data_IF_714597002207
#
_entry.id   IF_714597002207
#
_cell.length_a   1.000
_cell.length_b   1.000
_cell.length_c   1.000
_cell.angle_alpha   90.00
_cell.angle_beta   90.00
_cell.angle_gamma   90.00
#
_symmetry.space_group_name_H-M   'P 1'
#
loop_
_entity.id
_entity.type
_entity.pdbx_description
1 polymer ?
#
# COMPACT_ATOMS: atom_id res chain seq x y z
N UNK A 1 12.82 1.74 1.07
CA UNK A 1 15.15 1.31 0.98
C UNK A 1 15.25 0.41 -0.28
N UNK A 2 16.60 0.35 -0.42
CA UNK A 2 16.75 -0.33 -1.79
C UNK A 2 18.42 -1.27 -1.76
N UNK A 3 18.10 -2.52 -2.30
CA UNK A 3 18.58 -3.85 -2.32
C UNK A 3 19.05 -4.29 -3.35
N UNK A 4 19.93 -5.25 -3.17
CA UNK A 4 20.35 -5.95 -4.23
C UNK A 4 20.46 -7.47 -3.31
N UNK A 5 19.41 -8.20 -3.65
CA UNK A 5 19.38 -9.87 -3.53
C UNK A 5 20.28 -10.82 -3.72
N UNK A 6 21.40 -10.93 -2.70
CA UNK A 6 22.61 -11.88 -3.24
C UNK A 6 22.23 -13.38 -3.55
N UNK A 7 21.00 -13.77 -3.81
CA UNK A 7 20.08 -14.94 -3.99
C UNK A 7 19.63 -15.02 -5.16
N UNK A 8 19.10 -14.15 -5.80
CA UNK A 8 18.58 -14.24 -6.96
C UNK A 8 19.02 -12.89 -7.98
N UNK A 9 19.92 -12.01 -7.20
CA UNK A 9 20.59 -11.22 -8.10
C UNK A 9 19.58 -10.06 -8.36
N UNK A 10 18.28 -9.85 -8.15
CA UNK A 10 17.74 -8.86 -8.01
C UNK A 10 17.47 -7.87 -7.59
N UNK A 11 17.31 -6.68 -8.05
CA UNK A 11 17.09 -5.27 -7.16
C UNK A 11 15.57 -5.30 -6.47
N UNK A 12 15.50 -4.81 -5.38
CA UNK A 12 14.26 -4.54 -4.74
C UNK A 12 14.00 -3.31 -4.05
N UNK A 13 13.03 -2.98 -3.69
CA UNK A 13 12.64 -1.05 -3.23
C UNK A 13 11.40 -1.80 -2.41
N UNK A 14 11.59 -1.26 -1.00
CA UNK A 14 10.79 -1.08 0.14
C UNK A 14 9.85 0.40 0.58
N UNK A 15 9.15 0.81 -0.06
CA UNK A 15 8.17 1.59 0.35
C UNK A 15 7.10 1.47 1.68
N UNK A 16 7.18 2.55 2.19
CA UNK A 16 6.17 3.02 3.19
C UNK A 16 5.40 4.03 2.92
N UNK A 17 4.11 3.51 2.56
CA UNK A 17 2.81 4.31 2.54
C UNK A 17 2.06 5.30 3.13
N UNK A 18 2.21 6.59 4.02
CA UNK A 18 1.18 7.14 4.81
C UNK A 18 0.04 7.86 4.32
N UNK A 19 -0.89 7.17 4.59
CA UNK A 19 -2.58 7.90 4.15
C UNK A 19 -2.94 8.83 5.34
N UNK A 20 -3.27 9.92 5.15
CA UNK A 20 -3.88 10.83 5.95
C UNK A 20 -5.44 11.11 5.42
N UNK A 21 -6.11 11.05 6.85
CA UNK A 21 -7.87 11.08 6.56
C UNK A 21 -7.82 13.00 6.85
N UNK A 22 -7.87 13.63 5.61
CA UNK A 22 -7.87 15.25 5.69
C UNK A 22 -9.14 16.03 6.20
N UNK A 23 -10.12 14.57 5.68
CA UNK A 23 -11.99 14.63 6.26
C UNK A 23 -12.18 14.85 7.45
N UNK A 24 -12.97 15.67 8.15
CA UNK A 24 -13.36 16.17 9.06
C UNK A 24 -14.78 14.44 9.79
N UNK A 25 -14.24 13.49 9.17
CA UNK A 25 -15.18 12.19 8.81
C UNK A 25 -14.37 11.19 9.15
N UNK A 26 -14.69 9.97 9.86
CA UNK A 26 -13.97 8.82 9.65
C UNK A 26 -14.18 7.80 8.62
N UNK A 27 -13.07 7.77 8.11
CA UNK A 27 -13.26 7.17 6.68
C UNK A 27 -13.21 5.34 7.40
N UNK A 28 -14.44 4.97 6.51
CA UNK A 28 -14.83 3.13 6.80
C UNK A 28 -14.05 2.60 6.16
N UNK A 29 -14.23 2.94 4.69
CA UNK A 29 -13.60 1.92 3.47
C UNK A 29 -12.43 2.82 2.72
N UNK A 30 -11.63 2.37 2.62
CA UNK A 30 -10.24 3.08 1.41
C UNK A 30 -9.95 2.31 0.45
N UNK A 31 -10.12 2.70 -1.07
CA UNK A 31 -9.95 1.93 -2.30
C UNK A 31 -9.08 2.43 -2.83
N UNK A 32 -7.64 2.23 -2.90
CA UNK A 32 -6.26 2.52 -3.42
C UNK A 32 -6.59 1.48 -4.87
N UNK A 33 -6.70 2.28 -6.13
CA UNK A 33 -6.21 1.25 -7.22
C UNK A 33 -4.86 1.29 -7.46
N UNK A 34 -4.41 0.10 -7.95
CA UNK A 34 -2.78 -0.02 -8.39
C UNK A 34 -2.68 -0.63 -10.05
N UNK A 35 -1.74 -0.55 -10.91
CA UNK A 35 -1.25 -1.27 -11.81
C UNK A 35 -0.47 -1.88 -11.94
N UNK A 36 0.22 -2.37 -12.90
CA UNK A 36 1.59 -3.48 -13.11
C UNK A 36 2.46 -3.25 -12.49
N UNK A 37 2.86 -1.70 -12.23
CA UNK A 37 3.80 -1.07 -11.26
C UNK A 37 3.80 -1.85 -10.05
N UNK A 38 3.31 -2.24 -9.79
CA UNK A 38 2.77 -2.70 -7.92
C UNK A 38 3.83 -4.02 -8.07
N UNK A 39 4.88 -4.51 -8.58
CA UNK A 39 5.72 -5.55 -8.86
C UNK A 39 6.03 -6.46 -7.68
N UNK A 40 5.02 -6.88 -6.54
CA UNK A 40 5.57 -7.51 -5.23
C UNK A 40 6.96 -8.54 -5.50
N UNK A 41 7.39 -8.26 -4.52
CA UNK A 41 8.77 -9.71 -4.22
C UNK A 41 8.02 -10.99 -4.20
N UNK A 42 6.80 -11.06 -3.22
CA UNK A 42 6.49 -12.28 -3.33
C UNK A 42 5.05 -11.87 -2.61
N UNK A 43 3.66 -12.89 -2.34
CA UNK A 43 2.84 -12.42 -1.90
C UNK A 43 2.87 -11.96 -0.36
N UNK A 44 3.95 -12.56 0.42
CA UNK A 44 3.99 -11.91 1.55
C UNK A 44 4.74 -10.51 1.67
N UNK A 45 5.36 -9.76 0.69
CA UNK A 45 5.57 -8.52 0.77
C UNK A 45 4.98 -7.48 0.59
N UNK A 46 3.79 -7.48 1.62
CA UNK A 46 2.53 -6.52 1.82
C UNK A 46 2.21 -6.42 2.70
N UNK A 47 2.44 -5.39 3.65
CA UNK A 47 1.72 -5.67 5.18
C UNK A 47 0.87 -4.59 5.38
N UNK A 48 0.57 -4.36 6.72
CA UNK A 48 -0.81 -3.08 7.40
C UNK A 48 -2.17 -2.55 5.73
N UNK A 49 -2.14 -3.49 4.51
CA UNK A 49 -3.15 -3.16 3.77
C UNK A 49 -3.49 -4.86 2.93
N UNK A 50 -4.45 -4.95 2.87
CA UNK A 50 -5.31 -6.19 1.75
C UNK A 50 -5.25 -5.17 0.85
N UNK A 51 -4.58 -6.20 -0.19
CA UNK A 51 -4.65 -6.37 -1.99
C UNK A 51 -5.46 -7.55 -2.43
N UNK A 52 -7.09 -7.02 -3.59
CA UNK A 52 -7.40 -7.73 -4.22
C UNK A 52 -7.43 -7.23 -5.91
N UNK A 53 -6.63 -8.31 -6.14
CA UNK A 53 -6.36 -7.92 -7.40
C UNK A 53 -5.20 -6.28 -7.50
N UNK A 54 -5.82 -5.77 -8.47
CA UNK A 54 -5.19 -4.00 -8.56
C UNK A 54 -5.92 -3.29 -7.27
N UNK A 55 -6.63 -3.44 -6.52
CA UNK A 55 -7.09 -2.57 -5.33
C UNK A 55 -6.49 -2.98 -3.94
N UNK A 56 -6.00 -1.58 -3.28
CA UNK A 56 -5.85 -2.27 -2.23
C UNK A 56 -7.08 -1.02 -1.37
N UNK A 57 -7.07 -1.84 0.09
CA UNK A 57 -8.58 -1.56 0.96
C UNK A 57 -7.40 -1.79 2.47
N UNK A 58 -8.48 -1.09 3.50
CA UNK A 58 -8.04 -1.30 4.71
C UNK A 58 -8.61 -2.87 5.13
N UNK A 59 -7.17 -3.41 6.23
CA UNK A 59 -7.44 -4.96 6.07
C UNK A 59 -8.30 -4.67 7.43
N UNK A 60 -9.06 -6.00 7.36
CA UNK A 60 -9.98 -6.53 8.48
C UNK A 60 -9.86 -6.25 9.46
N UNK A 61 -8.49 -5.61 10.54
CA UNK A 61 -7.96 -5.25 11.79
C UNK A 61 -8.01 -4.00 11.87
N UNK A 62 -8.13 -3.15 10.81
CA UNK A 62 -8.32 -1.68 10.69
C UNK A 62 -9.42 -1.27 9.79
N UNK A 63 -10.59 -1.01 10.64
CA UNK A 63 -12.08 -0.48 10.24
C UNK A 63 -12.08 0.52 9.81
N UNK A 64 -11.08 1.20 10.32
CA UNK A 64 -11.60 2.62 10.09
C UNK A 64 -9.88 3.59 10.27
N UNK A 65 -9.98 5.06 9.30
CA UNK A 65 -9.17 5.97 9.55
C UNK A 65 -10.10 7.05 10.18
N UNK A 66 -9.47 7.48 11.80
CA UNK A 66 -10.07 8.65 12.30
C UNK A 66 -9.91 9.71 11.57
N UNK A 67 -10.73 11.06 11.97
CA UNK A 67 -10.35 12.73 11.16
C UNK A 67 -9.02 12.57 11.99
N UNK A 68 -8.17 13.89 10.59
CA UNK A 68 -6.93 14.08 11.12
C UNK A 68 -5.73 12.96 11.42
N UNK A 69 -6.26 11.45 11.32
CA UNK A 69 -4.92 10.35 11.58
C UNK A 69 -4.64 9.81 9.82
N UNK A 70 -3.51 9.54 10.58
CA UNK A 70 -2.74 8.81 9.76
C UNK A 70 -2.51 7.28 9.58
N UNK A 71 -2.76 6.19 8.60
CA UNK A 71 -2.71 5.06 8.70
C UNK A 71 -1.21 4.67 7.88
N UNK A 72 -0.56 3.85 8.30
CA UNK A 72 0.81 3.57 6.91
C UNK A 72 0.58 1.93 7.33
N UNK A 73 0.97 1.80 5.79
CA UNK A 73 1.33 0.31 5.06
C UNK A 73 2.79 0.15 4.23
N UNK A 74 2.93 -0.81 4.30
CA UNK A 74 3.86 -1.02 2.99
C UNK A 74 4.07 -2.24 1.89
N UNK A 75 5.38 -2.37 1.22
CA UNK A 75 5.44 -3.10 0.88
C UNK A 75 6.54 -3.20 0.08
N UNK A 76 7.15 -4.58 -0.66
CA UNK A 76 8.22 -4.37 -1.22
C UNK A 76 8.11 -4.76 -2.99
N UNK A 77 8.62 -4.49 -3.40
CA UNK A 77 8.64 -4.34 -4.83
C UNK A 77 9.92 -4.82 -5.21
N UNK A 78 10.02 -5.32 -6.88
CA UNK A 78 11.07 -5.71 -7.78
C UNK A 78 11.16 -4.87 -8.77
N UNK A 79 12.80 -3.93 -9.12
CA UNK A 79 13.18 -3.15 -9.51
C UNK A 79 12.98 -1.68 -8.30
N UNK A 80 13.23 -0.74 -9.27
CA UNK A 80 13.82 0.27 -8.52
C UNK A 80 12.40 1.60 -8.64
N UNK A 81 11.42 1.56 -9.63
CA UNK A 81 10.47 2.05 -10.19
C UNK A 81 9.32 2.31 -9.03
N UNK A 82 9.03 3.26 -9.07
CA UNK A 82 8.01 3.50 -8.22
C UNK A 82 6.50 3.27 -8.95
N UNK A 83 6.08 2.56 -8.05
CA UNK A 83 4.76 2.07 -8.42
C UNK A 83 3.69 3.28 -8.14
N UNK A 84 3.26 2.96 -9.51
CA UNK A 84 1.71 4.29 -9.16
C UNK A 84 0.41 3.71 -8.38
N UNK A 85 -0.32 5.04 -8.02
CA UNK A 85 -1.46 4.56 -6.92
C UNK A 85 -2.18 5.54 -6.72
N UNK A 86 -3.50 5.48 -7.08
CA UNK A 86 -4.27 6.33 -7.10
C UNK A 86 -5.45 6.26 -6.36
N UNK A 87 -5.98 6.67 -4.87
CA UNK A 87 -7.29 7.04 -4.35
C UNK A 87 -8.27 6.86 -5.04
N UNK A 88 -9.16 6.01 -4.93
CA UNK A 88 -9.66 5.24 -6.16
C UNK A 88 -11.53 6.15 -5.58
N UNK A 89 -11.36 5.58 -4.20
CA UNK A 89 -13.16 5.58 -3.66
C UNK A 89 -12.86 5.90 -2.21
N UNK A 90 -13.61 6.72 -1.10
CA UNK A 90 -14.06 6.23 0.31
C UNK A 90 -14.93 6.43 0.54
N UNK A 91 -15.11 5.92 1.82
CA UNK A 91 -16.26 5.60 2.48
C UNK A 91 -16.63 6.19 3.97
N UNK A 92 -17.19 6.41 3.96
CA UNK A 92 -17.58 7.31 5.98
C UNK A 92 -18.92 7.24 6.32
#
# INVERSE_FOLDING_TARGET
GQWNDSVNNCVYSQWEVTVTNHLPRKITNLFIATDDSLTLRDSASIWNIAKNGNVLSLPAYQPSVNPSASYTFGFIIKGTHQPHMIIKAVTY
#
